data_IF_235915568609
#
_entry.id   IF_235915568609
#
_cell.length_a   1.000
_cell.length_b   1.000
_cell.length_c   1.000
_cell.angle_alpha   90.00
_cell.angle_beta   90.00
_cell.angle_gamma   90.00
#
_symmetry.space_group_name_H-M   'P 1'
#
loop_
_entity.id
_entity.type
_entity.pdbx_description
1 polymer ?
#
# COMPACT_ATOMS: atom_id res chain seq x y z
N UNK A 1 -7.74 23.47 -1.35
CA UNK A 1 -8.70 22.50 -2.34
C UNK A 1 -7.89 22.06 -2.17
N UNK A 2 -6.23 21.41 -2.93
CA UNK A 2 -5.96 19.97 -3.38
C UNK A 2 -6.29 18.89 -2.61
N UNK A 3 -5.65 19.01 -1.02
CA UNK A 3 -5.90 18.66 -0.01
C UNK A 3 -7.26 17.23 0.13
N UNK A 4 -8.29 18.37 0.20
CA UNK A 4 -9.67 17.42 -0.31
C UNK A 4 -10.07 16.71 -1.40
N UNK A 5 -9.65 17.16 -2.60
CA UNK A 5 -9.67 16.40 -3.48
C UNK A 5 -8.93 14.99 -3.77
N UNK A 6 -7.51 15.09 -3.02
CA UNK A 6 -6.71 13.80 -2.65
C UNK A 6 -7.34 13.19 -1.58
N UNK A 7 -8.36 13.65 -0.53
CA UNK A 7 -8.98 12.69 0.28
C UNK A 7 -10.09 12.15 -0.39
N UNK A 8 -10.71 12.84 -0.94
CA UNK A 8 -12.01 12.20 -2.00
C UNK A 8 -11.63 10.99 -2.67
N UNK A 9 -10.28 10.99 -3.44
CA UNK A 9 -9.87 10.07 -4.59
C UNK A 9 -9.37 9.14 -3.57
N UNK A 10 -8.64 9.58 -2.35
CA UNK A 10 -8.52 8.05 -1.43
C UNK A 10 -9.95 7.36 -0.90
N UNK A 11 -11.22 8.20 -1.06
CA UNK A 11 -12.57 7.46 -0.25
C UNK A 11 -12.69 6.55 -1.57
N UNK A 12 -11.95 6.64 -2.51
CA UNK A 12 -12.64 5.52 -3.95
C UNK A 12 -11.30 4.24 -3.10
N UNK A 13 -10.85 4.42 -2.35
CA UNK A 13 -9.98 2.91 -2.15
C UNK A 13 -10.79 2.19 -1.27
N UNK A 14 -12.12 2.70 -0.52
CA UNK A 14 -13.13 1.65 0.31
C UNK A 14 -13.51 0.76 -0.74
N UNK A 15 -13.38 1.15 -1.79
CA UNK A 15 -13.70 -0.20 -2.70
C UNK A 15 -13.18 -1.58 -2.89
N UNK A 16 -13.47 -2.56 -2.65
CA UNK A 16 -12.97 -3.66 -2.31
C UNK A 16 -11.81 -3.99 -3.54
N UNK A 17 -10.85 -4.30 -3.66
CA UNK A 17 -10.27 -4.52 -4.56
C UNK A 17 -9.13 -3.43 -4.92
N UNK A 18 -9.27 -2.11 -4.89
CA UNK A 18 -8.80 -0.49 -5.00
C UNK A 18 -7.50 -0.69 -4.42
N UNK A 19 -6.25 -0.03 -4.99
CA UNK A 19 -5.22 0.12 -4.64
C UNK A 19 -5.28 1.24 -3.51
N UNK A 20 -5.38 1.46 -2.42
CA UNK A 20 -5.15 3.30 -1.81
C UNK A 20 -4.00 3.80 -1.94
N UNK A 21 -2.80 3.54 -2.67
CA UNK A 21 -1.49 4.23 -2.72
C UNK A 21 -2.26 4.73 -4.11
N UNK A 22 -2.74 2.96 -5.31
CA UNK A 22 -3.13 3.56 -6.58
C UNK A 22 -3.81 4.66 -7.16
N UNK A 23 -4.92 4.63 -5.67
CA UNK A 23 -6.33 6.03 -6.18
C UNK A 23 -5.50 7.27 -5.97
N UNK A 24 -4.68 7.23 -5.09
CA UNK A 24 -4.28 8.55 -4.23
C UNK A 24 -3.20 9.24 -5.26
N UNK A 25 -2.42 8.35 -5.77
CA UNK A 25 -1.43 8.91 -6.95
C UNK A 25 -1.89 8.91 -8.19
N UNK A 26 -3.19 7.99 -8.31
CA UNK A 26 -3.24 8.40 -9.68
C UNK A 26 -4.30 9.31 -9.94
N UNK A 27 -5.25 9.71 -8.95
CA UNK A 27 -5.96 10.92 -8.27
C UNK A 27 -4.93 12.49 -8.46
N UNK A 28 -3.61 12.01 -7.58
CA UNK A 28 -3.14 13.44 -7.58
C UNK A 28 -2.24 13.49 -9.32
N UNK A 29 -2.43 12.90 -9.76
CA UNK A 29 -1.91 13.38 -11.33
C UNK A 29 -3.13 13.90 -11.91
N UNK A 30 -4.22 13.19 -11.53
CA UNK A 30 -5.44 13.93 -12.72
C UNK A 30 -5.38 15.41 -12.19
N UNK A 31 -5.08 15.65 -10.77
CA UNK A 31 -5.21 17.04 -10.15
C UNK A 31 -4.06 17.68 -10.38
N UNK A 32 -3.25 17.49 -11.30
CA UNK A 32 -2.00 17.99 -11.78
C UNK A 32 -0.62 18.49 -10.79
N UNK A 33 -0.47 17.40 -10.25
CA UNK A 33 0.81 16.71 -9.13
C UNK A 33 1.38 15.98 -10.51
N UNK A 34 2.92 16.67 -9.86
CA UNK A 34 4.00 15.68 -10.10
C UNK A 34 3.76 14.52 -10.11
N UNK A 35 4.34 13.55 -10.69
CA UNK A 35 4.86 11.63 -10.04
C UNK A 35 5.15 11.52 -8.68
N UNK A 36 6.17 12.64 -8.59
CA UNK A 36 7.27 12.41 -7.32
C UNK A 36 5.92 13.12 -5.96
N UNK A 37 5.37 14.20 -6.48
CA UNK A 37 4.62 14.78 -5.43
C UNK A 37 3.41 14.31 -5.12
N UNK A 38 2.84 13.50 -6.11
CA UNK A 38 1.62 12.66 -5.87
C UNK A 38 1.99 11.57 -4.98
N UNK A 39 2.95 10.52 -5.32
CA UNK A 39 3.63 9.58 -4.42
C UNK A 39 3.89 9.81 -3.17
N UNK A 40 4.56 10.97 -2.56
CA UNK A 40 5.16 11.77 -1.35
C UNK A 40 3.63 11.91 -0.79
N UNK A 41 2.79 12.37 -1.43
CA UNK A 41 1.67 12.90 -0.67
C UNK A 41 0.76 11.60 -0.30
N UNK A 42 1.24 10.47 -1.03
CA UNK A 42 0.69 9.40 -0.95
C UNK A 42 0.86 8.50 0.49
N UNK A 43 2.55 8.70 0.33
CA UNK A 43 2.97 8.51 1.55
C UNK A 43 3.06 8.88 2.98
N UNK A 44 2.66 10.04 2.92
CA UNK A 44 2.40 10.63 4.22
C UNK A 44 0.78 10.97 4.50
N UNK A 45 -0.07 10.81 3.74
CA UNK A 45 -1.34 10.33 3.72
C UNK A 45 -1.61 9.06 4.50
N UNK A 46 -0.69 8.32 4.30
CA UNK A 46 -0.95 7.04 4.68
C UNK A 46 -0.40 6.30 6.07
N UNK A 47 0.63 7.85 6.45
CA UNK A 47 1.09 7.27 8.30
C UNK A 47 0.14 7.70 9.15
N UNK A 48 -1.00 8.90 9.07
CA UNK A 48 -2.05 8.74 10.40
C UNK A 48 -3.10 7.31 9.84
N UNK A 49 -3.83 6.93 8.91
CA UNK A 49 -4.26 5.77 8.15
C UNK A 49 -3.80 4.79 9.07
N UNK A 50 -2.30 4.37 8.69
CA UNK A 50 -1.95 3.23 8.65
C UNK A 50 -1.75 2.90 10.70
N UNK A 51 -1.77 4.15 11.14
CA UNK A 51 -1.04 4.41 12.58
C UNK A 51 -2.53 4.16 13.08
N UNK A 52 -3.87 4.58 12.63
CA UNK A 52 -5.02 4.60 13.44
C UNK A 52 -5.58 3.35 12.82
N UNK A 53 -5.51 2.31 11.87
CA UNK A 53 -5.61 1.23 11.80
C UNK A 53 -4.98 0.03 13.08
N UNK A 54 -3.95 0.41 13.01
CA UNK A 54 -2.71 -0.80 13.64
C UNK A 54 -3.20 -0.37 15.45
N UNK A 55 -3.44 0.68 15.97
CA UNK A 55 -3.76 0.97 16.82
C UNK A 55 -5.37 0.75 17.49
N UNK A 56 -6.34 0.81 16.72
CA UNK A 56 -7.31 0.12 16.56
C UNK A 56 -7.44 -1.55 16.78
N UNK A 57 -6.29 -2.25 15.59
CA UNK A 57 -6.22 -3.50 15.78
C UNK A 57 -5.52 -4.25 16.74
N UNK A 58 -4.39 -3.59 17.32
CA UNK A 58 -3.71 -3.65 18.89
C UNK A 58 -4.99 -4.04 20.04
N UNK A 59 -5.95 -2.90 20.17
CA UNK A 59 -6.87 -2.32 21.06
C UNK A 59 -7.73 -4.04 21.12
N UNK A 60 -8.00 -4.13 19.40
CA UNK A 60 -9.03 -4.83 19.63
C UNK A 60 -8.84 -6.59 20.03
N UNK A 61 -7.44 -6.57 19.47
CA UNK A 61 -6.66 -7.89 19.78
C UNK A 61 -5.85 -8.24 21.37
N UNK A 62 -6.07 -7.45 21.84
CA UNK A 62 -5.20 -7.00 22.98
C UNK A 62 -5.26 -8.54 23.66
N UNK A 63 -6.27 -9.13 23.70
CA UNK A 63 -6.06 -10.51 24.42
C UNK A 63 -5.52 -11.28 23.76
N UNK A 64 -4.78 -11.47 23.03
CA UNK A 64 -3.84 -12.24 21.94
C UNK A 64 -2.34 -11.72 21.97
N UNK A 65 -1.91 -10.63 22.54
CA UNK A 65 -0.38 -10.16 23.01
C UNK A 65 0.02 -10.58 24.05
N UNK A 66 0.90 -12.04 23.66
CA UNK A 66 1.80 -12.68 24.56
C UNK A 66 3.21 -11.61 24.99
N UNK A 67 3.25 -11.19 25.86
CA UNK A 67 4.74 -10.88 26.51
C UNK A 67 5.78 -11.84 25.86
N UNK A 68 5.51 -13.21 25.84
CA UNK A 68 6.57 -14.40 25.89
C UNK A 68 7.11 -14.13 23.55
N UNK A 69 5.92 -13.29 23.31
CA UNK A 69 5.90 -12.78 21.50
C UNK A 69 6.70 -11.94 21.16
N UNK A 70 7.17 -10.95 22.40
CA UNK A 70 7.87 -9.59 22.05
C UNK A 70 9.45 -9.43 21.04
N UNK A 71 9.79 -10.68 21.68
CA UNK A 71 11.30 -10.47 20.95
C UNK A 71 11.24 -10.54 19.06
N UNK A 72 10.10 -11.47 18.55
CA UNK A 72 9.51 -11.84 17.38
C UNK A 72 9.01 -10.29 16.92
N UNK A 73 8.17 -9.79 17.98
CA UNK A 73 7.11 -8.68 16.92
C UNK A 73 8.50 -7.63 16.73
N UNK A 74 9.36 -7.64 17.76
CA UNK A 74 10.47 -5.89 17.90
C UNK A 74 11.35 -6.61 16.72
N UNK A 75 12.01 -7.98 16.42
CA UNK A 75 12.41 -7.92 14.90
C UNK A 75 11.72 -8.13 13.53
N UNK A 76 10.30 -8.47 14.05
CA UNK A 76 9.31 -8.57 12.63
C UNK A 76 9.59 -6.52 12.37
N UNK A 77 9.05 -5.55 13.42
CA UNK A 77 8.52 -4.91 13.55
C UNK A 77 10.05 -3.90 12.56
N UNK A 78 11.41 -3.98 12.97
CA UNK A 78 12.56 -3.82 12.49
C UNK A 78 12.86 -3.57 11.21
N UNK A 79 12.84 -4.99 11.04
CA UNK A 79 12.81 -5.57 9.80
C UNK A 79 12.16 -5.10 8.48
N UNK A 80 10.79 -4.85 8.81
CA UNK A 80 9.29 -3.97 8.62
C UNK A 80 10.39 -2.39 7.95
N UNK A 81 10.63 -1.92 9.14
CA UNK A 81 10.92 -0.42 9.10
C UNK A 81 12.28 -0.90 7.93
N UNK A 82 13.51 -1.04 7.88
CA UNK A 82 14.46 -1.36 7.27
C UNK A 82 13.88 -1.73 5.86
N UNK A 83 13.39 -2.45 5.60
CA UNK A 83 12.79 -2.67 4.28
C UNK A 83 12.12 -1.69 3.56
N UNK A 84 10.97 -1.29 4.83
CA UNK A 84 9.96 -0.20 3.92
C UNK A 84 11.17 1.04 3.83
N UNK A 85 12.04 1.49 4.59
CA UNK A 85 12.88 2.75 4.22
C UNK A 85 13.59 2.88 2.94
N UNK A 86 14.31 1.66 2.97
CA UNK A 86 15.24 0.79 1.59
C UNK A 86 14.12 1.18 0.23
N UNK A 87 13.26 0.32 0.35
CA UNK A 87 12.07 0.38 -0.97
C UNK A 87 11.21 1.78 -0.96
N UNK A 88 11.25 2.54 -0.29
CA UNK A 88 10.33 3.91 -0.35
C UNK A 88 11.66 5.01 -0.89
N UNK A 89 12.68 4.76 -0.39
CA UNK A 89 13.59 5.73 -0.50
C UNK A 89 13.87 5.37 -2.37
N UNK A 90 13.73 4.21 -2.88
CA UNK A 90 14.34 3.65 -3.77
C UNK A 90 13.39 4.19 -4.93
N UNK A 91 11.89 3.59 -4.23
CA UNK A 91 10.77 4.30 -5.10
C UNK A 91 10.81 5.55 -5.69
N UNK A 92 10.83 6.65 -4.53
CA UNK A 92 10.84 8.11 -5.29
C UNK A 92 12.26 8.25 -6.04
N UNK A 93 13.41 7.91 -5.50
CA UNK A 93 14.28 7.84 -6.99
C UNK A 93 13.97 7.58 -7.96
N UNK A 94 13.51 6.50 -8.20
CA UNK A 94 13.08 5.69 -9.24
C UNK A 94 11.91 6.95 -10.30
N UNK A 95 10.97 7.20 -9.57
CA UNK A 95 9.99 7.70 -10.33
C UNK A 95 10.10 9.26 -10.61
N UNK A 96 11.36 9.97 -10.00
CA UNK A 96 12.03 11.12 -10.35
C UNK A 96 12.37 11.12 -11.60
N UNK A 97 13.20 9.84 -12.27
CA UNK A 97 13.37 9.34 -13.42
C UNK A 97 12.72 8.83 -14.18
N UNK A 98 11.56 8.46 -13.78
CA UNK A 98 10.46 7.32 -14.68
C UNK A 98 9.85 7.55 -14.34
N UNK A 99 8.77 6.65 -15.70
CA UNK A 99 7.38 6.76 -15.16
C UNK A 99 7.15 5.67 -14.69
N UNK A 100 5.67 5.39 -14.19
CA UNK A 100 4.68 4.37 -14.09
C UNK A 100 4.12 3.11 -15.25
N UNK A 101 4.70 3.27 -15.79
CA UNK A 101 4.77 2.12 -17.26
C UNK A 101 5.00 0.72 -17.00
N UNK A 102 6.25 0.57 -16.19
CA UNK A 102 6.68 -0.69 -15.52
C UNK A 102 6.19 -1.19 -14.38
N UNK A 103 5.28 -0.69 -13.73
CA UNK A 103 4.75 -0.81 -12.65
C UNK A 103 3.17 -1.24 -13.24
N UNK A 104 2.72 -1.11 -14.45
CA UNK A 104 1.44 -1.09 -15.08
C UNK A 104 1.71 -2.10 -16.05
N UNK A 105 2.60 -2.93 -16.62
CA UNK A 105 3.09 -3.47 -17.06
C UNK A 105 2.95 -4.99 -16.11
N UNK A 106 3.64 -4.75 -14.88
CA UNK A 106 4.12 -5.64 -14.38
C UNK A 106 2.62 -6.47 -13.48
N UNK A 107 1.95 -5.25 -13.17
CA UNK A 107 0.54 -5.27 -12.89
C UNK A 107 -0.30 -6.53 -13.64
N UNK A 108 -0.73 -6.41 -14.99
CA UNK A 108 -0.98 -6.97 -15.92
C UNK A 108 -0.78 -8.48 -16.41
N UNK A 109 0.81 -8.47 -16.46
CA UNK A 109 1.37 -9.91 -15.95
C UNK A 109 1.31 -10.66 -14.86
N UNK A 110 0.78 -9.89 -13.63
CA UNK A 110 0.44 -10.71 -12.02
C UNK A 110 -0.78 -11.02 -12.74
N UNK A 111 -1.70 -10.30 -12.48
CA UNK A 111 -3.15 -10.59 -13.11
C UNK A 111 -3.57 -10.98 -14.04
N UNK A 112 -2.70 -11.59 -14.89
CA UNK A 112 -2.76 -12.85 -16.01
C UNK A 112 -2.70 -14.25 -14.96
N UNK A 113 -1.19 -13.90 -13.93
CA UNK A 113 -0.84 -15.21 -13.54
C UNK A 113 -1.69 -15.83 -12.39
N UNK A 114 -2.71 -14.62 -11.92
CA UNK A 114 -3.50 -14.67 -10.72
C UNK A 114 -4.66 -15.54 -11.54
N UNK A 115 -5.26 -14.82 -12.62
CA UNK A 115 -6.32 -15.12 -13.20
C UNK A 115 -6.09 -17.00 -13.67
N UNK A 116 -4.87 -17.08 -14.33
CA UNK A 116 -4.33 -18.51 -14.73
C UNK A 116 -4.31 -19.47 -13.45
N UNK A 117 -4.17 -18.96 -12.39
CA UNK A 117 -3.79 -20.29 -11.16
C UNK A 117 -5.08 -20.45 -10.56
N UNK A 118 -6.20 -19.37 -10.51
CA UNK A 118 -7.56 -19.35 -10.54
C UNK A 118 -8.22 -20.30 -11.05
N UNK A 119 -8.05 -20.24 -12.75
CA UNK A 119 -8.82 -20.72 -13.86
C UNK A 119 -8.57 -22.43 -13.51
N UNK A 120 -7.38 -22.79 -13.40
CA UNK A 120 -6.62 -24.22 -13.26
C UNK A 120 -6.74 -24.80 -11.93
N UNK A 121 -7.57 -24.48 -10.90
CA UNK A 121 -7.69 -24.49 -9.46
C UNK A 121 -5.70 -24.82 -8.93
N UNK A 122 -5.04 -24.16 -9.14
CA UNK A 122 -3.54 -24.99 -8.66
C UNK A 122 -3.87 -23.80 -7.55
N UNK A 123 -4.55 -22.75 -6.89
CA UNK A 123 -4.46 -22.24 -5.86
C UNK A 123 -5.75 -21.64 -5.93
N UNK A 124 -5.65 -22.28 -4.46
CA UNK A 124 -7.53 -21.75 -3.84
C UNK A 124 -7.47 -20.55 -3.06
N UNK A 125 -7.84 -19.32 -4.24
CA UNK A 125 -8.09 -17.71 -3.60
C UNK A 125 -9.25 -17.37 -3.11
N UNK A 126 -10.46 -18.10 -2.74
CA UNK A 126 -11.58 -18.12 -1.98
C UNK A 126 -11.83 -18.84 -0.64
N UNK A 127 -10.44 -19.30 -0.12
CA UNK A 127 -10.15 -19.62 1.09
C UNK A 127 -10.33 -18.39 2.00
N UNK A 128 -11.18 -18.01 3.21
CA UNK A 128 -11.07 -17.07 4.10
C UNK A 128 -9.89 -17.16 4.71
#
# INVERSE_FOLDING_TARGET
QDALKLGLAQACALIPGTSRSGATIIGGLFFGLSRKAAAEFSFFLAIPTLIAATAYQLWKERALLNADDLGMWAVGFVSAFISAFLCVRWLLRYISTHDFTAFAWYRIAFGFVVLATAYTGAVNWTQP
#
